data_IF_455606595972
#
_entry.id   IF_455606595972
#
_cell.length_a   1.000
_cell.length_b   1.000
_cell.length_c   1.000
_cell.angle_alpha   90.00
_cell.angle_beta   90.00
_cell.angle_gamma   90.00
#
_symmetry.space_group_name_H-M   'P 1'
#
loop_
_entity.id
_entity.type
_entity.pdbx_description
1 polymer ?
#
# COMPACT_ATOMS: atom_id res chain seq x y z
N UNK A 1 25.70 21.07 -0.39
CA UNK A 1 25.46 21.41 0.80
C UNK A 1 26.58 21.47 1.62
N UNK A 2 27.73 21.71 1.76
CA UNK A 2 28.65 20.96 2.79
C UNK A 2 27.69 22.07 4.68
N UNK A 3 27.90 20.94 5.12
CA UNK A 3 27.06 21.36 6.69
C UNK A 3 28.60 21.58 7.41
N UNK A 4 28.85 22.63 7.98
CA UNK A 4 29.93 22.99 8.79
C UNK A 4 30.07 21.64 10.16
N UNK A 5 29.01 20.78 10.16
CA UNK A 5 28.90 19.91 11.66
C UNK A 5 29.76 18.39 11.59
N UNK A 6 29.86 18.01 12.63
CA UNK A 6 30.71 17.37 12.79
C UNK A 6 30.00 16.09 11.50
N UNK A 7 31.06 15.26 11.10
CA UNK A 7 31.13 13.97 9.78
C UNK A 7 29.84 13.23 9.91
N UNK A 8 30.00 13.23 11.26
CA UNK A 8 28.54 12.08 11.80
C UNK A 8 26.95 12.26 12.03
N UNK A 9 26.94 13.84 12.06
CA UNK A 9 25.30 14.72 12.26
C UNK A 9 25.22 14.95 11.10
N UNK A 10 23.42 14.48 11.20
CA UNK A 10 22.68 14.77 9.93
C UNK A 10 22.04 16.32 10.93
N UNK A 11 22.32 17.23 9.63
CA UNK A 11 21.85 18.34 9.93
C UNK A 11 20.30 18.50 11.04
N UNK A 12 19.98 19.44 11.70
CA UNK A 12 18.77 19.22 12.54
C UNK A 12 17.62 18.89 11.38
N UNK A 13 17.36 19.71 10.76
CA UNK A 13 16.34 19.97 9.39
C UNK A 13 16.02 18.45 8.82
N UNK A 14 17.35 18.01 8.23
CA UNK A 14 17.38 16.36 7.85
C UNK A 14 17.17 15.28 8.74
N UNK A 15 17.75 15.46 10.14
CA UNK A 15 16.83 14.39 11.21
C UNK A 15 15.76 14.31 11.46
N UNK A 16 14.96 15.90 11.39
CA UNK A 16 14.14 16.05 11.82
C UNK A 16 12.80 15.26 10.29
N UNK A 17 13.20 15.39 8.94
CA UNK A 17 12.56 14.87 7.82
C UNK A 17 12.80 12.91 7.88
N UNK A 18 13.78 12.89 8.49
CA UNK A 18 14.10 11.49 8.44
C UNK A 18 13.55 10.49 9.71
N UNK A 19 12.72 11.47 10.74
CA UNK A 19 12.32 10.75 11.86
C UNK A 19 11.81 9.50 11.85
N UNK A 20 11.08 9.13 10.92
CA UNK A 20 10.03 8.02 10.40
C UNK A 20 10.76 7.17 9.59
N UNK A 21 11.70 7.62 8.83
CA UNK A 21 12.80 6.48 8.92
C UNK A 21 13.72 5.86 9.62
N UNK A 22 14.40 6.70 10.41
CA UNK A 22 15.51 6.65 11.56
C UNK A 22 15.17 6.20 12.78
N UNK A 23 13.87 6.73 13.06
CA UNK A 23 13.50 6.17 14.46
C UNK A 23 14.14 6.72 15.47
N UNK A 24 14.71 5.84 16.74
CA UNK A 24 16.04 6.20 17.55
C UNK A 24 17.34 5.58 17.02
N UNK A 25 17.57 4.60 15.52
CA UNK A 25 18.36 4.30 15.40
C UNK A 25 19.54 5.30 14.65
N UNK A 26 20.62 4.97 14.56
CA UNK A 26 22.14 5.94 14.62
C UNK A 26 21.98 5.30 13.17
N UNK A 27 22.02 6.81 11.69
CA UNK A 27 23.08 6.69 10.75
C UNK A 27 24.04 6.70 10.39
N UNK A 28 25.08 5.81 9.75
CA UNK A 28 26.07 5.84 9.34
C UNK A 28 26.23 6.47 8.09
N UNK A 29 27.36 7.18 8.15
CA UNK A 29 27.57 6.62 6.42
C UNK A 29 28.08 5.57 5.75
N UNK A 30 27.20 5.04 4.28
CA UNK A 30 27.38 4.51 3.87
C UNK A 30 28.16 4.26 2.58
N UNK A 31 28.22 5.61 1.81
CA UNK A 31 28.89 6.15 0.93
C UNK A 31 29.80 7.13 1.06
N UNK A 32 30.53 7.87 0.50
CA UNK A 32 31.63 9.04 0.54
C UNK A 32 31.35 9.25 -1.17
N UNK A 33 30.76 10.45 -1.35
CA UNK A 33 30.11 10.69 -3.39
C UNK A 33 31.28 12.07 -3.03
N UNK A 34 32.09 12.31 -3.28
CA UNK A 34 32.88 13.85 -3.89
C UNK A 34 32.52 14.17 -5.05
N UNK A 35 32.02 15.56 -5.29
CA UNK A 35 31.17 15.89 -6.94
C UNK A 35 32.19 16.77 -7.28
N UNK A 36 32.86 16.86 -8.53
CA UNK A 36 33.51 17.90 -8.76
C UNK A 36 32.60 18.74 -10.00
N UNK A 37 32.45 19.92 -10.08
CA UNK A 37 30.97 20.10 -10.54
C UNK A 37 31.23 21.74 -11.26
N UNK A 38 31.35 21.32 -13.12
CA UNK A 38 31.81 22.88 -13.24
C UNK A 38 30.27 23.26 -14.32
N UNK A 39 30.13 24.44 -14.23
CA UNK A 39 28.93 24.78 -15.15
C UNK A 39 29.66 25.58 -16.21
N UNK A 40 28.78 25.35 -17.23
CA UNK A 40 29.31 26.22 -18.40
C UNK A 40 27.60 27.30 -18.86
N UNK A 41 27.68 28.19 -19.46
CA UNK A 41 26.69 28.92 -19.79
C UNK A 41 26.82 28.80 -21.70
N UNK A 42 25.81 27.85 -22.24
CA UNK A 42 25.83 27.95 -23.69
C UNK A 42 24.96 29.25 -24.20
N UNK A 43 26.19 29.69 -25.49
CA UNK A 43 25.82 31.21 -25.43
C UNK A 43 25.22 30.93 -27.40
N UNK A 44 24.43 31.38 -27.76
CA UNK A 44 24.22 31.06 -29.29
C UNK A 44 24.83 32.24 -30.16
N UNK A 45 25.09 32.22 -31.53
CA UNK A 45 25.71 32.81 -32.27
C UNK A 45 25.20 34.63 -32.35
N UNK A 46 24.46 34.79 -31.43
CA UNK A 46 24.01 36.22 -30.94
C UNK A 46 24.71 36.97 -29.91
N UNK A 47 25.09 36.13 -28.68
CA UNK A 47 25.45 36.10 -27.89
C UNK A 47 24.22 35.93 -26.84
N UNK A 48 23.16 35.58 -27.25
CA UNK A 48 21.98 35.24 -26.33
C UNK A 48 22.33 33.59 -25.53
N UNK A 49 22.07 33.82 -24.60
CA UNK A 49 22.08 32.76 -23.75
C UNK A 49 20.99 31.47 -24.00
N UNK A 50 21.60 30.20 -24.76
CA UNK A 50 20.81 29.56 -25.18
C UNK A 50 20.05 28.05 -24.22
N UNK A 51 21.12 28.14 -23.01
CA UNK A 51 21.12 26.85 -22.19
C UNK A 51 22.14 26.69 -21.49
N UNK A 52 22.37 25.53 -20.20
CA UNK A 52 23.39 25.88 -18.98
C UNK A 52 23.18 23.99 -19.62
N UNK A 53 25.01 23.99 -19.55
CA UNK A 53 25.34 22.49 -19.11
C UNK A 53 26.12 22.61 -17.99
N UNK A 54 26.53 21.44 -17.44
CA UNK A 54 26.93 21.25 -15.88
C UNK A 54 27.36 19.85 -15.96
N UNK A 55 29.11 19.80 -15.94
CA UNK A 55 30.25 18.77 -16.03
C UNK A 55 30.37 18.16 -14.74
N UNK A 56 29.44 17.25 -14.24
CA UNK A 56 29.69 16.39 -12.89
C UNK A 56 30.54 15.06 -12.86
N UNK A 57 31.65 15.33 -12.09
CA UNK A 57 32.70 14.00 -12.05
C UNK A 57 32.48 13.80 -10.80
N UNK A 58 31.96 12.30 -10.64
CA UNK A 58 31.48 11.93 -9.50
C UNK A 58 32.90 10.97 -8.89
N UNK A 59 33.48 10.98 -8.00
CA UNK A 59 34.18 9.88 -6.82
C UNK A 59 33.56 8.81 -5.70
N UNK A 60 32.85 7.84 -6.04
CA UNK A 60 32.30 7.41 -4.96
C UNK A 60 33.36 6.04 -4.29
N UNK A 61 33.13 6.71 -3.18
CA UNK A 61 33.71 5.09 -1.81
C UNK A 61 32.73 4.90 -1.00
N UNK A 62 32.79 3.10 -0.83
CA UNK A 62 32.11 2.61 0.13
C UNK A 62 32.78 2.47 1.52
N UNK A 63 32.18 2.32 2.38
CA UNK A 63 32.51 1.82 3.52
C UNK A 63 33.51 0.40 3.49
N UNK A 64 33.36 -0.40 2.65
CA UNK A 64 33.47 -1.52 2.00
C UNK A 64 35.34 -1.24 1.16
N UNK A 65 35.49 -0.04 1.08
CA UNK A 65 36.77 0.19 0.13
C UNK A 65 36.44 0.15 -1.27
N UNK A 66 35.47 -0.15 -1.67
CA UNK A 66 34.77 -0.34 -3.35
C UNK A 66 35.15 1.46 -3.66
N UNK A 67 35.54 1.52 -5.10
CA UNK A 67 35.82 2.68 -5.77
C UNK A 67 35.57 2.81 -6.59
N UNK A 68 33.92 3.86 -7.67
CA UNK A 68 33.85 3.92 -8.77
C UNK A 68 33.78 5.25 -8.42
N UNK A 69 33.94 5.29 -10.37
CA UNK A 69 34.05 6.86 -10.57
C UNK A 69 33.16 7.10 -12.64
N UNK A 70 32.40 8.59 -12.37
CA UNK A 70 31.06 8.11 -13.39
C UNK A 70 31.23 10.20 -13.88
N UNK A 71 30.89 10.41 -15.25
CA UNK A 71 30.48 11.61 -15.18
C UNK A 71 29.20 11.88 -16.10
N UNK A 72 28.75 12.90 -15.55
CA UNK A 72 27.32 13.43 -15.66
C UNK A 72 27.57 14.40 -16.69
N UNK A 73 26.94 14.79 -17.68
CA UNK A 73 26.80 16.22 -17.87
C UNK A 73 25.47 16.47 -18.19
N UNK A 74 24.79 17.00 -17.55
CA UNK A 74 23.10 17.51 -17.69
C UNK A 74 23.34 18.87 -18.44
N UNK A 75 22.34 18.48 -19.27
CA UNK A 75 22.57 19.70 -20.30
C UNK A 75 20.96 20.08 -19.50
N UNK A 76 20.79 21.36 -19.80
CA UNK A 76 19.31 22.40 -19.72
C UNK A 76 19.09 23.49 -20.82
N UNK A 77 18.06 23.10 -21.84
CA UNK A 77 18.21 23.80 -22.76
C UNK A 77 16.39 24.57 -22.42
N UNK A 78 15.95 25.90 -22.13
CA UNK A 78 14.40 26.38 -22.09
C UNK A 78 13.27 25.65 -23.14
N UNK A 79 13.98 25.73 -24.04
CA UNK A 79 13.24 25.94 -25.57
C UNK A 79 14.61 25.81 -26.71
N UNK A 80 14.55 24.36 -26.72
CA UNK A 80 15.81 24.00 -28.10
C UNK A 80 14.80 23.99 -29.59
N UNK A 81 15.87 24.68 -30.55
CA UNK A 81 14.86 24.25 -31.91
C UNK A 81 15.53 22.66 -31.64
N UNK A 82 14.80 21.76 -32.87
CA UNK A 82 15.00 20.61 -32.91
C UNK A 82 16.65 20.18 -34.00
N UNK A 83 17.05 21.29 -34.19
CA UNK A 83 18.58 21.45 -34.88
C UNK A 83 19.43 21.19 -34.41
N UNK A 84 19.22 22.68 -33.11
CA UNK A 84 20.29 23.11 -32.04
C UNK A 84 20.00 21.61 -31.40
N UNK A 85 19.21 21.22 -31.00
CA UNK A 85 19.37 20.18 -30.32
C UNK A 85 19.95 18.69 -30.73
N UNK A 86 19.58 17.93 -32.03
CA UNK A 86 20.40 17.65 -32.93
C UNK A 86 22.40 17.64 -33.10
N UNK A 87 22.43 18.97 -33.31
CA UNK A 87 24.06 19.75 -33.35
C UNK A 87 24.53 19.36 -32.08
N UNK A 88 23.91 19.37 -30.87
CA UNK A 88 24.65 19.69 -29.39
C UNK A 88 24.42 18.04 -29.01
N UNK A 89 23.56 17.02 -29.58
CA UNK A 89 23.54 15.43 -28.96
C UNK A 89 24.62 15.02 -29.64
N UNK A 90 24.55 15.62 -31.69
CA UNK A 90 25.84 14.94 -31.90
C UNK A 90 27.01 15.10 -31.73
N UNK A 91 27.42 16.29 -31.13
CA UNK A 91 28.88 16.68 -30.19
C UNK A 91 29.26 15.93 -29.46
N UNK A 92 28.08 15.56 -28.79
CA UNK A 92 28.79 14.84 -27.12
C UNK A 92 28.69 13.37 -27.70
N UNK A 93 28.08 13.03 -28.76
CA UNK A 93 27.75 11.54 -29.33
C UNK A 93 29.81 11.67 -29.70
N UNK A 94 30.36 12.65 -30.81
CA UNK A 94 31.17 12.55 -31.08
C UNK A 94 32.17 12.56 -30.24
N UNK A 95 32.15 12.76 -29.27
CA UNK A 95 33.19 13.26 -27.85
C UNK A 95 33.07 12.29 -26.73
N UNK A 96 32.38 11.18 -27.67
CA UNK A 96 31.66 9.77 -26.61
C UNK A 96 31.10 9.55 -25.98
N UNK A 97 30.19 10.73 -25.57
CA UNK A 97 28.75 10.91 -24.82
C UNK A 97 27.99 9.61 -25.23
N UNK A 98 27.24 9.07 -24.35
CA UNK A 98 25.61 8.53 -24.52
C UNK A 98 24.35 9.33 -23.94
N UNK A 99 23.67 9.30 -24.57
CA UNK A 99 22.44 9.83 -24.51
C UNK A 99 21.70 8.94 -23.62
N UNK A 100 20.73 9.06 -22.54
CA UNK A 100 20.46 8.83 -21.02
C UNK A 100 18.73 8.88 -21.39
N UNK A 101 18.00 8.23 -21.54
CA UNK A 101 16.68 8.25 -21.12
C UNK A 101 16.55 8.46 -19.85
N UNK A 102 16.82 8.58 -19.11
CA UNK A 102 16.58 8.16 -17.52
C UNK A 102 17.83 8.62 -16.37
N UNK A 103 18.15 9.37 -15.76
CA UNK A 103 19.10 9.58 -14.49
C UNK A 103 19.16 8.48 -13.71
N UNK A 104 20.06 7.54 -13.82
CA UNK A 104 20.42 6.31 -12.92
C UNK A 104 20.85 7.18 -11.94
N UNK A 105 20.08 7.12 -10.66
CA UNK A 105 20.11 7.14 -9.43
C UNK A 105 21.53 6.56 -9.09
N UNK A 106 22.48 7.13 -8.02
CA UNK A 106 23.09 6.86 -7.55
C UNK A 106 23.48 5.23 -6.76
N UNK A 107 22.44 5.12 -6.54
CA UNK A 107 21.69 3.92 -5.73
C UNK A 107 21.73 2.39 -6.85
N UNK A 108 21.30 3.21 -7.60
CA UNK A 108 20.84 2.24 -9.25
C UNK A 108 22.29 2.21 -9.51
N UNK A 109 23.13 2.67 -9.97
CA UNK A 109 24.62 2.42 -10.17
C UNK A 109 25.54 1.83 -9.49
N UNK A 110 25.21 1.92 -8.31
CA UNK A 110 25.94 0.93 -7.31
C UNK A 110 25.31 -0.40 -6.89
N UNK A 111 24.01 -0.60 -7.64
CA UNK A 111 23.51 -1.69 -6.95
C UNK A 111 23.18 -1.69 -5.26
N UNK A 112 23.23 -0.65 -5.06
CA UNK A 112 22.90 -0.16 -3.75
C UNK A 112 21.31 -0.54 -3.26
N UNK A 113 20.60 -0.32 -4.25
CA UNK A 113 19.06 -0.16 -4.53
C UNK A 113 18.87 -2.09 -4.61
N UNK A 114 19.44 -3.04 -3.69
CA UNK A 114 18.24 -3.94 -3.41
C UNK A 114 16.98 -3.44 -3.37
N UNK A 115 16.32 -2.78 -4.03
CA UNK A 115 15.07 -2.55 -3.91
C UNK A 115 14.35 -4.12 -4.13
N UNK A 116 13.88 -4.08 -2.96
CA UNK A 116 13.18 -5.48 -2.95
C UNK A 116 11.90 -5.30 -4.26
N UNK A 117 12.23 -6.35 -5.03
CA UNK A 117 11.15 -6.35 -6.55
C UNK A 117 9.72 -5.64 -5.37
N UNK A 118 8.98 -5.01 -6.57
CA UNK A 118 7.83 -4.74 -5.68
C UNK A 118 7.12 -6.45 -5.80
N UNK A 119 7.15 -6.58 -4.98
CA UNK A 119 6.47 -8.24 -5.37
C UNK A 119 5.34 -8.17 -6.28
N UNK A 120 5.98 -9.48 -7.24
CA UNK A 120 5.64 -9.93 -8.20
C UNK A 120 3.94 -9.80 -8.37
N UNK A 121 3.32 -9.35 -9.13
CA UNK A 121 1.50 -9.44 -9.06
C UNK A 121 1.19 -10.56 -8.40
N UNK A 122 0.29 -10.53 -7.32
CA UNK A 122 -0.08 -11.01 -6.37
C UNK A 122 -1.28 -12.27 -7.06
N UNK A 123 -0.32 -13.35 -6.81
CA UNK A 123 -0.87 -14.76 -7.10
C UNK A 123 -1.99 -15.40 -6.50
N UNK A 124 -3.23 -15.59 -7.15
CA UNK A 124 -4.29 -16.33 -6.69
C UNK A 124 -3.56 -17.81 -5.68
N UNK A 125 -2.11 -18.14 -6.42
CA UNK A 125 -1.83 -19.70 -6.08
C UNK A 125 -0.76 -19.18 -5.07
N UNK A 126 -0.48 -17.76 -4.61
CA UNK A 126 0.30 -17.73 -3.71
C UNK A 126 0.50 -18.02 -2.06
N UNK A 127 1.07 -18.21 -0.96
CA UNK A 127 0.61 -18.36 0.36
C UNK A 127 -0.11 -16.74 0.90
N UNK A 128 -1.63 -17.15 1.57
CA UNK A 128 -1.82 -16.34 1.77
C UNK A 128 -1.00 -14.90 2.50
N UNK A 129 -0.04 -15.30 3.17
CA UNK A 129 1.27 -14.33 4.10
C UNK A 129 1.88 -13.50 2.92
N UNK A 130 2.05 -13.63 1.79
CA UNK A 130 2.19 -12.92 0.33
C UNK A 130 1.34 -11.45 0.56
N UNK A 131 0.15 -12.26 0.61
CA UNK A 131 -1.42 -11.39 0.23
C UNK A 131 -0.86 -10.03 1.36
N UNK A 132 -1.17 -10.73 2.08
CA UNK A 132 -1.30 -9.71 3.15
C UNK A 132 0.24 -8.98 3.49
N UNK A 133 0.94 -9.48 3.45
CA UNK A 133 2.36 -8.59 3.69
C UNK A 133 2.69 -7.38 2.27
N UNK A 134 2.30 -8.13 1.44
CA UNK A 134 2.19 -6.71 -0.02
C UNK A 134 0.79 -6.28 0.52
N UNK A 135 -0.28 -5.98 1.04
CA UNK A 135 -1.25 -4.88 1.47
C UNK A 135 -0.69 -4.32 2.65
N UNK A 136 -0.03 -4.58 3.79
CA UNK A 136 0.54 -3.59 4.55
C UNK A 136 2.20 -2.86 4.45
N UNK A 137 2.77 -3.61 3.19
CA UNK A 137 3.84 -3.00 2.80
C UNK A 137 3.15 -1.82 1.97
N UNK A 138 2.26 -1.75 0.91
CA UNK A 138 2.12 -1.24 -0.17
C UNK A 138 1.31 0.28 0.98
N UNK A 139 0.58 -0.01 2.23
CA UNK A 139 0.08 0.53 3.01
C UNK A 139 1.26 1.97 3.70
N UNK A 140 1.94 0.94 4.04
CA UNK A 140 3.32 1.88 4.71
C UNK A 140 4.24 2.68 4.07
N UNK A 141 3.87 2.11 2.88
CA UNK A 141 4.95 3.08 1.87
C UNK A 141 4.13 4.32 1.42
N UNK A 142 2.65 4.49 1.32
CA UNK A 142 1.80 5.07 1.37
C UNK A 142 1.82 6.71 2.46
N UNK A 143 1.73 5.54 3.21
CA UNK A 143 1.82 6.39 4.75
C UNK A 143 3.16 7.43 4.97
N UNK A 144 4.22 6.34 4.66
CA UNK A 144 5.52 7.11 4.70
C UNK A 144 5.94 8.28 4.23
N UNK A 145 5.64 7.98 2.62
CA UNK A 145 5.82 9.25 1.69
C UNK A 145 4.64 10.34 1.79
N UNK A 146 3.57 10.16 2.58
CA UNK A 146 2.35 11.46 3.11
C UNK A 146 3.24 11.89 4.19
N UNK A 147 3.72 11.48 4.95
CA UNK A 147 4.62 11.84 6.37
C UNK A 147 5.73 12.57 5.54
N UNK A 148 6.61 12.26 4.75
CA UNK A 148 7.80 12.94 3.93
C UNK A 148 7.39 14.05 3.53
N UNK A 149 6.22 13.78 2.77
CA UNK A 149 5.68 14.91 1.62
C UNK A 149 5.24 16.62 2.88
N UNK A 150 4.71 16.28 3.90
CA UNK A 150 4.49 16.70 4.93
C UNK A 150 5.59 17.43 5.82
N UNK A 151 6.60 16.90 6.21
CA UNK A 151 7.78 17.07 6.50
C UNK A 151 8.72 17.94 6.32
N UNK A 152 8.54 17.52 4.36
CA UNK A 152 9.23 18.57 3.51
C UNK A 152 8.43 19.66 3.00
N UNK A 153 7.39 20.35 4.24
CA UNK A 153 6.70 21.47 4.04
C UNK A 153 6.31 21.48 2.17
N UNK A 154 6.25 20.35 2.06
CA UNK A 154 5.29 20.50 0.40
C UNK A 154 3.78 19.99 0.21
N UNK A 155 3.39 19.36 1.45
CA UNK A 155 2.03 19.42 1.71
C UNK A 155 1.35 19.40 3.42
N UNK A 156 -0.12 19.17 3.35
CA UNK A 156 -0.54 19.13 4.96
C UNK A 156 -0.58 17.51 5.19
N UNK A 157 -1.15 17.64 6.79
CA UNK A 157 -1.47 16.05 7.06
C UNK A 157 -2.93 15.60 7.04
N UNK A 158 -3.15 16.74 5.62
CA UNK A 158 -4.83 15.76 5.06
C UNK A 158 -4.17 14.06 4.55
N UNK A 159 -3.53 14.00 3.85
CA UNK A 159 -3.11 12.75 3.01
C UNK A 159 -2.68 11.69 4.13
N UNK A 160 -2.26 12.32 4.93
CA UNK A 160 -2.30 10.87 6.29
C UNK A 160 -3.38 10.71 7.02
N UNK A 161 -4.00 11.53 7.43
CA UNK A 161 -5.46 11.38 7.93
C UNK A 161 -6.61 10.59 7.34
N UNK A 162 -6.29 10.78 6.00
CA UNK A 162 -6.99 10.27 4.83
C UNK A 162 -6.27 8.66 4.86
N UNK A 163 -4.68 8.52 5.24
CA UNK A 163 -3.84 7.40 5.25
C UNK A 163 -4.77 6.57 6.19
N UNK A 164 -4.99 7.21 7.56
CA UNK A 164 -5.52 6.56 8.46
C UNK A 164 -6.41 5.87 8.26
N UNK A 165 -7.91 6.52 7.99
CA UNK A 165 -8.62 6.33 7.63
C UNK A 165 -8.92 4.85 6.49
N UNK A 166 -8.22 4.88 5.51
CA UNK A 166 -8.27 3.91 4.85
C UNK A 166 -7.58 2.32 4.98
N UNK A 167 -6.26 2.72 6.49
CA UNK A 167 -5.90 1.60 7.03
C UNK A 167 -7.35 1.08 7.92
N UNK A 168 -7.76 1.60 8.73
CA UNK A 168 -9.33 1.22 9.00
C UNK A 168 -9.72 0.42 8.56
N UNK A 169 -10.55 0.99 7.20
CA UNK A 169 -11.01 0.63 6.34
C UNK A 169 -10.50 -0.76 5.56
N UNK A 170 -9.65 -1.01 5.74
CA UNK A 170 -8.54 -2.30 4.90
C UNK A 170 -8.59 -3.12 6.19
N UNK A 171 -7.74 -2.86 7.70
CA UNK A 171 -8.11 -3.71 8.86
C UNK A 171 -9.65 -4.15 8.70
N UNK A 172 -10.75 -3.63 8.81
CA UNK A 172 -11.61 -4.18 8.76
C UNK A 172 -12.46 -5.43 7.61
N UNK A 173 -11.15 -5.41 6.51
CA UNK A 173 -11.37 -5.76 5.27
C UNK A 173 -10.67 -7.24 5.15
N UNK A 174 -10.09 -7.08 6.43
CA UNK A 174 -8.75 -8.17 6.70
C UNK A 174 -9.14 -8.96 8.21
N UNK A 175 -9.90 -8.45 8.89
CA UNK A 175 -10.07 -8.75 10.22
C UNK A 175 -10.63 -10.37 10.22
N UNK A 176 -11.40 -10.98 9.52
CA UNK A 176 -11.30 -12.93 9.52
C UNK A 176 -10.60 -13.36 9.04
N UNK A 177 -8.88 -12.67 8.78
CA UNK A 177 -7.81 -13.03 8.22
C UNK A 177 -6.65 -13.38 9.22
N UNK A 178 -6.54 -12.03 9.70
CA UNK A 178 -5.59 -11.48 11.15
C UNK A 178 -5.88 -11.99 12.37
N UNK A 179 -4.77 -11.85 13.44
CA UNK A 179 -5.18 -12.20 14.40
C UNK A 179 -6.09 -11.11 15.28
N UNK A 180 -6.80 -11.19 16.14
CA UNK A 180 -7.75 -11.01 16.62
C UNK A 180 -7.44 -9.90 17.30
N UNK A 181 -6.15 -10.31 18.36
CA UNK A 181 -5.42 -9.48 19.66
C UNK A 181 -4.97 -8.20 18.81
N UNK A 182 -4.15 -8.58 17.74
CA UNK A 182 -3.28 -7.49 16.73
C UNK A 182 -4.14 -6.62 16.34
N UNK A 183 -5.64 -6.87 15.33
CA UNK A 183 -6.27 -6.27 14.83
C UNK A 183 -7.39 -5.33 16.00
N UNK A 184 -7.12 -5.39 17.03
CA UNK A 184 -8.11 -4.89 17.81
C UNK A 184 -6.87 -3.15 18.32
N UNK A 185 -5.41 -3.75 18.57
CA UNK A 185 -4.54 -3.25 18.55
C UNK A 185 -4.14 -1.90 17.82
N UNK A 186 -4.48 -2.23 16.48
CA UNK A 186 -4.29 -1.86 15.21
C UNK A 186 -5.33 -0.66 15.00
N UNK A 187 -6.83 -1.09 15.33
CA UNK A 187 -7.89 -0.42 15.38
C UNK A 187 -7.67 0.65 16.29
N UNK A 188 -7.22 0.25 17.54
CA UNK A 188 -7.66 1.78 18.36
C UNK A 188 -6.08 2.64 18.52
N UNK A 189 -4.94 2.22 17.88
CA UNK A 189 -3.85 2.96 17.20
C UNK A 189 -4.62 3.88 16.18
N UNK A 190 -5.31 3.56 15.29
CA UNK A 190 -5.81 4.08 13.75
C UNK A 190 -6.82 5.10 14.50
N UNK A 191 -7.48 4.60 15.41
CA UNK A 191 -8.68 5.53 15.74
C UNK A 191 -8.31 6.81 16.42
N UNK A 192 -7.56 6.52 17.65
CA UNK A 192 -6.43 7.69 18.15
C UNK A 192 -5.86 8.21 17.67
N UNK A 193 -5.37 7.80 16.45
CA UNK A 193 -4.78 8.95 15.72
C UNK A 193 -5.24 9.83 14.48
N UNK A 194 -6.99 9.21 13.92
CA UNK A 194 -7.79 9.98 13.42
C UNK A 194 -8.54 10.86 14.15
N UNK A 195 -8.61 11.03 15.62
CA UNK A 195 -8.71 11.66 16.71
C UNK A 195 -7.77 13.00 16.92
N UNK A 196 -6.96 12.99 16.53
CA UNK A 196 -5.76 14.01 17.03
C UNK A 196 -5.82 15.15 16.81
N UNK A 197 -6.13 16.28 17.51
CA UNK A 197 -6.05 17.40 17.22
C UNK A 197 -4.85 17.83 16.48
N UNK A 198 -4.23 17.58 17.12
CA UNK A 198 -2.60 18.28 16.62
C UNK A 198 -1.91 17.34 15.26
N UNK A 199 -1.31 17.68 14.78
CA UNK A 199 -0.47 17.50 13.24
C UNK A 199 0.15 16.10 13.90
N UNK A 200 0.12 14.96 13.12
CA UNK A 200 0.19 13.67 12.94
C UNK A 200 1.63 13.17 13.11
N UNK A 201 2.37 13.72 12.26
CA UNK A 201 3.45 13.40 12.17
C UNK A 201 4.01 14.13 13.20
N UNK A 202 4.19 14.85 14.22
CA UNK A 202 4.87 14.44 15.17
C UNK A 202 4.40 14.07 16.99
N UNK A 203 3.09 12.86 16.63
CA UNK A 203 3.09 12.15 17.43
C UNK A 203 3.45 10.86 17.84
N UNK A 204 3.74 10.14 18.90
CA UNK A 204 4.40 8.58 18.83
C UNK A 204 3.55 7.71 18.11
N UNK A 205 2.11 7.88 18.53
CA UNK A 205 0.87 7.33 17.71
C UNK A 205 0.93 6.98 16.52
N UNK A 206 1.56 8.46 15.60
CA UNK A 206 1.51 7.91 14.09
C UNK A 206 3.06 6.61 14.09
N UNK A 207 4.27 7.32 14.24
CA UNK A 207 5.21 6.36 14.23
C UNK A 207 4.62 4.85 14.59
N UNK A 208 3.99 4.40 15.73
CA UNK A 208 3.85 3.09 16.24
C UNK A 208 2.84 2.20 14.66
N UNK A 209 2.14 3.40 14.24
CA UNK A 209 1.30 2.98 12.99
C UNK A 209 2.39 2.50 11.96
N UNK A 210 2.85 3.25 10.94
CA UNK A 210 4.13 3.28 11.12
C UNK A 210 5.42 1.39 11.19
N UNK A 211 5.85 1.81 12.11
CA UNK A 211 5.91 0.34 12.86
C UNK A 211 5.60 -0.92 12.45
N UNK A 212 3.80 -1.14 12.91
CA UNK A 212 2.82 -1.79 13.30
C UNK A 212 2.78 -2.45 11.90
N UNK A 213 2.88 -1.96 11.00
CA UNK A 213 3.04 -1.93 9.22
C UNK A 213 4.03 -2.45 8.38
N UNK A 214 4.92 -1.96 8.94
CA UNK A 214 6.47 -2.46 8.67
C UNK A 214 6.57 -3.80 9.35
N UNK A 215 6.61 -3.97 10.74
CA UNK A 215 6.28 -5.45 11.13
C UNK A 215 5.54 -6.48 10.39
N UNK A 216 3.96 -5.84 10.25
CA UNK A 216 3.04 -6.85 9.74
C UNK A 216 3.25 -7.38 8.30
N UNK A 217 4.48 -6.33 7.55
CA UNK A 217 4.52 -6.70 6.23
C UNK A 217 6.01 -7.57 6.15
N UNK A 218 6.74 -7.44 6.96
CA UNK A 218 7.81 -8.74 7.26
C UNK A 218 7.12 -10.29 7.76
N UNK A 219 6.24 -10.24 8.97
CA UNK A 219 5.86 -11.14 9.63
C UNK A 219 4.31 -11.06 9.51
N UNK A 220 3.36 -11.12 8.82
CA UNK A 220 1.93 -10.98 8.76
C UNK A 220 1.17 -11.34 9.93
N UNK A 221 0.66 -10.73 10.86
CA UNK A 221 -0.04 -11.18 11.79
C UNK A 221 -1.65 -12.06 11.54
N UNK A 222 -1.29 -12.99 10.93
CA UNK A 222 -2.33 -14.00 10.45
C UNK A 222 -2.60 -14.85 11.57
N UNK A 223 -4.05 -15.48 11.05
CA UNK A 223 -4.94 -16.45 12.18
C UNK A 223 -4.74 -18.12 11.58
N UNK A 224 -5.35 -18.97 12.01
CA UNK A 224 -5.79 -19.42 11.14
C UNK A 224 -5.80 -19.91 9.72
N UNK A 225 -5.54 -19.22 9.35
CA UNK A 225 -5.64 -19.24 7.74
C UNK A 225 -3.95 -19.77 7.14
N UNK A 226 -3.00 -19.11 8.18
CA UNK A 226 -1.87 -19.08 7.62
C UNK A 226 -1.47 -20.63 7.02
N UNK A 227 -0.55 -20.21 5.60
CA UNK A 227 -0.08 -21.42 5.01
C UNK A 227 -1.04 -21.81 3.87
N UNK A 228 -1.86 -21.16 3.80
CA UNK A 228 -3.08 -21.43 2.88
C UNK A 228 -2.89 -20.50 1.31
N UNK A 229 -3.62 -21.26 0.50
CA UNK A 229 -3.17 -20.40 -0.45
C UNK A 229 -4.27 -19.32 -0.74
N UNK A 230 -3.77 -18.10 -1.39
CA UNK A 230 -4.50 -16.77 -1.72
C UNK A 230 -5.95 -17.05 -2.35
N UNK A 231 -5.87 -17.96 -3.13
CA UNK A 231 -7.18 -17.18 -4.16
C UNK A 231 -8.17 -18.12 -3.65
N UNK A 232 -8.50 -19.15 -2.99
CA UNK A 232 -9.36 -19.97 -2.05
C UNK A 232 -9.73 -19.84 -1.21
N UNK A 233 -8.81 -18.61 -0.42
CA UNK A 233 -8.97 -18.28 1.53
C UNK A 233 -9.67 -16.93 0.90
N UNK A 234 -9.38 -16.04 -0.24
CA UNK A 234 -9.95 -14.59 0.04
C UNK A 234 -11.53 -15.03 -0.94
N UNK A 235 -11.35 -15.94 -1.78
CA UNK A 235 -13.01 -16.08 -2.40
C UNK A 235 -13.84 -16.77 -1.52
N UNK A 236 -13.66 -17.73 -0.33
CA UNK A 236 -14.37 -18.57 0.71
C UNK A 236 -14.74 -16.52 1.62
N UNK A 237 -13.56 -16.09 2.06
CA UNK A 237 -13.69 -14.99 3.12
C UNK A 237 -15.26 -13.73 2.34
N UNK A 238 -14.72 -13.35 0.88
CA UNK A 238 -15.64 -12.70 0.01
C UNK A 238 -16.98 -13.01 0.15
N UNK A 239 -16.96 -14.29 -0.13
CA UNK A 239 -18.83 -15.26 0.22
C UNK A 239 -18.84 -14.43 1.20
N UNK A 240 -18.55 -15.72 2.47
CA UNK A 240 -19.06 -15.21 3.61
C UNK A 240 -19.63 -13.79 4.31
N UNK A 241 -18.24 -12.86 4.05
CA UNK A 241 -18.87 -11.59 4.57
C UNK A 241 -19.90 -11.13 3.11
N UNK A 242 -20.55 -11.17 2.30
CA UNK A 242 -21.36 -10.75 1.37
C UNK A 242 -22.66 -11.59 2.03
N UNK A 243 -22.48 -12.93 1.85
CA UNK A 243 -23.69 -13.60 2.65
C UNK A 243 -23.78 -13.12 3.80
N UNK A 244 -22.71 -12.95 4.88
CA UNK A 244 -23.72 -12.44 6.07
C UNK A 244 -24.08 -11.00 6.08
N UNK A 245 -23.89 -10.07 5.31
CA UNK A 245 -24.36 -9.01 5.20
C UNK A 245 -25.83 -9.06 4.23
N UNK A 246 -25.79 -9.84 3.16
CA UNK A 246 -27.82 -9.68 2.57
C UNK A 246 -28.44 -10.45 3.68
N UNK A 247 -27.72 -12.04 4.48
CA UNK A 247 -28.68 -12.04 5.81
C UNK A 247 -29.21 -10.86 6.43
N UNK A 248 -28.50 -10.22 6.61
CA UNK A 248 -28.79 -9.19 7.94
C UNK A 248 -29.80 -7.84 6.85
N UNK A 249 -29.56 -7.85 5.69
CA UNK A 249 -30.53 -6.97 4.60
C UNK A 249 -31.69 -7.90 4.70
N UNK A 250 -31.93 -8.76 4.52
CA UNK A 250 -33.00 -9.79 4.69
C UNK A 250 -33.90 -9.22 5.93
N UNK A 251 -33.08 -9.04 7.18
CA UNK A 251 -34.04 -8.72 8.10
C UNK A 251 -34.82 -7.42 8.37
N UNK A 252 -33.96 -6.37 7.27
CA UNK A 252 -34.77 -4.92 7.66
C UNK A 252 -35.69 -5.20 7.09
N UNK A 253 -37.01 -3.83 7.66
CA UNK A 253 -38.19 -3.39 7.15
C UNK A 253 -38.02 -2.06 6.71
N UNK A 254 -38.66 -1.60 6.00
CA UNK A 254 -38.93 0.08 6.52
C UNK A 254 -38.80 1.05 7.71
N UNK A 255 -39.66 0.58 9.06
CA UNK A 255 -40.09 1.02 10.18
C UNK A 255 -38.96 -0.03 11.00
N UNK A 256 -38.18 -0.82 10.56
CA UNK A 256 -37.45 -1.74 11.76
C UNK A 256 -36.87 -1.33 12.99
N UNK A 257 -36.74 -1.10 14.17
CA UNK A 257 -36.09 -0.81 15.33
C UNK A 257 -34.62 -0.31 15.50
N UNK A 258 -34.17 0.58 15.27
CA UNK A 258 -32.79 1.12 15.29
C UNK A 258 -31.74 0.01 15.92
N UNK A 259 -31.42 -0.77 16.51
CA UNK A 259 -31.21 -1.76 17.15
C UNK A 259 -31.05 -2.78 16.13
N UNK A 260 -31.50 -3.00 14.92
CA UNK A 260 -31.21 -3.89 13.96
C UNK A 260 -30.17 -3.61 12.89
N UNK A 261 -30.47 -2.51 12.99
CA UNK A 261 -29.62 -2.07 11.52
C UNK A 261 -27.80 -1.54 11.94
N UNK A 262 -27.55 -1.70 12.92
CA UNK A 262 -25.91 -1.37 13.07
C UNK A 262 -25.10 -2.56 12.82
N UNK A 263 -26.17 -3.62 12.99
CA UNK A 263 -25.25 -5.20 12.67
C UNK A 263 -25.64 -5.21 10.98
N UNK A 264 -26.24 -4.90 10.12
CA UNK A 264 -25.46 -4.87 8.87
C UNK A 264 -25.10 -3.77 8.42
N UNK A 265 -24.98 -2.50 9.36
CA UNK A 265 -24.13 -1.39 8.99
C UNK A 265 -22.25 -1.84 9.13
N UNK A 266 -22.01 -3.03 10.43
CA UNK A 266 -20.94 -3.41 11.06
C UNK A 266 -20.41 -4.42 9.29
N UNK A 267 -20.79 -4.85 9.28
CA UNK A 267 -20.51 -6.10 8.05
C UNK A 267 -20.07 -5.25 7.00
N UNK A 268 -20.90 -4.06 6.13
CA UNK A 268 -21.65 -3.60 5.08
C UNK A 268 -19.70 -3.02 4.83
N UNK A 269 -19.19 -2.07 5.72
CA UNK A 269 -18.10 -1.45 6.12
C UNK A 269 -16.30 -2.96 5.56
N UNK A 270 -17.11 -4.08 5.79
CA UNK A 270 -15.45 -5.35 5.54
C UNK A 270 -15.63 -5.50 3.76
N UNK A 271 -17.23 -5.21 3.32
CA UNK A 271 -17.47 -6.27 2.07
C UNK A 271 -16.45 -5.35 1.25
N UNK A 272 -16.78 -3.98 1.11
CA UNK A 272 -16.66 -3.23 0.40
C UNK A 272 -15.00 -2.95 0.11
N UNK A 273 -14.01 -2.94 1.49
CA UNK A 273 -12.82 -2.57 1.37
C UNK A 273 -12.00 -4.22 0.78
N UNK A 274 -12.48 -5.89 1.42
CA UNK A 274 -12.27 -6.52 0.93
C UNK A 274 -12.57 -6.99 -0.23
N UNK A 275 -13.62 -6.41 -1.26
CA UNK A 275 -13.12 -6.59 -2.69
C UNK A 275 -12.69 -5.81 -3.27
N UNK A 276 -12.22 -4.48 -2.74
CA UNK A 276 -10.86 -3.67 -3.31
C UNK A 276 -9.36 -3.99 -3.14
N UNK A 277 -9.23 -4.72 -1.74
CA UNK A 277 -8.14 -5.35 -1.96
C UNK A 277 -7.79 -6.93 -2.54
N UNK A 278 -8.76 -7.48 -2.95
CA UNK A 278 -8.64 -8.78 -3.75
C UNK A 278 -8.96 -8.20 -5.15
N UNK A 279 -9.17 -7.40 -5.58
CA UNK A 279 -9.08 -6.59 -7.21
C UNK A 279 -7.37 -7.12 -7.47
N UNK A 280 -6.07 -7.40 -7.34
CA UNK A 280 -5.08 -7.49 -7.59
C UNK A 280 -4.97 -9.06 -7.71
N UNK A 281 -5.27 -9.81 -7.16
CA UNK A 281 -5.67 -11.72 -7.38
C UNK A 281 -6.53 -11.66 -8.21
N UNK A 282 -7.90 -11.00 -7.91
CA UNK A 282 -9.23 -11.91 -8.99
C UNK A 282 -9.42 -10.44 -10.38
N UNK A 283 -8.52 -9.31 -10.34
CA UNK A 283 -8.56 -8.94 -11.25
C UNK A 283 -10.32 -8.37 -11.70
N UNK A 284 -10.77 -8.78 -13.25
CA UNK A 284 -11.70 -7.65 -13.95
C UNK A 284 -12.93 -8.67 -12.69
N UNK A 285 -13.11 -9.99 -12.29
CA UNK A 285 -13.75 -10.41 -11.31
C UNK A 285 -14.36 -9.66 -10.20
N UNK A 286 -13.36 -9.38 -9.23
CA UNK A 286 -13.35 -8.34 -8.32
C UNK A 286 -13.59 -6.93 -8.56
N UNK A 287 -13.12 -6.46 -9.34
CA UNK A 287 -14.09 -4.80 -10.21
C UNK A 287 -15.32 -5.10 -10.09
N UNK A 288 -16.05 -6.17 -10.98
CA UNK A 288 -17.38 -6.18 -11.02
C UNK A 288 -18.15 -6.66 -9.95
N UNK A 289 -17.51 -7.38 -8.87
CA UNK A 289 -17.80 -7.71 -7.98
C UNK A 289 -18.20 -6.69 -6.87
N UNK A 290 -17.54 -5.80 -6.94
CA UNK A 290 -17.35 -4.56 -5.81
C UNK A 290 -18.06 -3.61 -6.56
N UNK A 291 -18.26 -3.17 -8.02
CA UNK A 291 -19.47 -2.23 -8.64
C UNK A 291 -20.79 -2.71 -8.45
N UNK A 292 -21.06 -4.05 -8.27
CA UNK A 292 -22.55 -4.42 -8.29
C UNK A 292 -22.82 -4.15 -6.23
N UNK A 293 -21.77 -3.94 -5.75
CA UNK A 293 -21.91 -4.30 -4.36
C UNK A 293 -21.99 -2.82 -3.78
N UNK A 294 -21.48 -1.89 -4.25
CA UNK A 294 -20.97 -0.57 -4.57
C UNK A 294 -22.97 -0.09 -3.70
N UNK A 295 -23.69 0.14 -4.68
CA UNK A 295 -25.03 0.19 -4.43
C UNK A 295 -26.10 0.06 -3.14
N UNK A 296 -25.52 -1.30 -2.79
CA UNK A 296 -26.40 -2.12 -1.56
C UNK A 296 -25.52 -1.45 -0.29
N UNK A 297 -24.17 -0.84 -0.53
CA UNK A 297 -23.23 -0.11 1.00
C UNK A 297 -23.59 1.08 0.56
N UNK A 298 -23.73 2.00 -0.13
CA UNK A 298 -23.87 3.24 -0.48
C UNK A 298 -25.64 3.09 0.44
N UNK A 299 -26.50 2.62 -0.04
CA UNK A 299 -27.59 2.70 -0.12
C UNK A 299 -27.85 2.12 1.95
N UNK A 300 -27.17 1.05 2.34
CA UNK A 300 -27.16 1.15 3.67
C UNK A 300 -26.45 2.28 4.31
N UNK A 301 -25.39 2.98 4.16
CA UNK A 301 -24.66 4.16 4.98
C UNK A 301 -25.98 5.05 4.37
N UNK A 302 -26.88 5.17 3.83
CA UNK A 302 -28.28 6.44 3.58
C UNK A 302 -29.15 6.36 5.32
N UNK A 303 -29.19 5.05 5.27
CA UNK A 303 -30.23 4.26 5.96
C UNK A 303 -29.79 4.67 7.25
N UNK A 304 -28.49 4.75 8.14
CA UNK A 304 -27.79 5.49 8.98
C UNK A 304 -28.76 6.34 10.07
N UNK A 305 -28.71 6.43 11.09
CA UNK A 305 -29.34 7.70 11.85
C UNK A 305 -27.59 8.86 11.89
N UNK A 306 -27.61 9.88 11.47
CA UNK A 306 -26.41 10.82 11.72
C UNK A 306 -26.79 10.91 13.21
N UNK A 307 -25.56 10.36 13.86
CA UNK A 307 -25.00 10.88 15.14
C UNK A 307 -25.21 12.07 15.74
N UNK A 308 -26.44 12.81 15.98
CA UNK A 308 -26.81 13.86 16.30
C UNK A 308 -25.42 14.09 17.38
N UNK A 309 -24.56 14.78 16.83
CA UNK A 309 -23.85 15.53 18.28
C UNK A 309 -24.66 15.95 20.01
N UNK A 310 -24.18 14.76 20.38
CA UNK A 310 -25.48 14.89 21.57
C UNK A 310 -24.35 15.75 22.52
N UNK A 311 -23.28 15.99 22.06
CA UNK A 311 -22.27 17.01 22.33
C UNK A 311 -22.93 18.19 22.08
N UNK A 312 -23.81 18.91 21.44
CA UNK A 312 -24.09 19.67 21.63
C UNK A 312 -24.44 20.44 23.01
N UNK A 313 -23.49 21.25 23.56
CA UNK A 313 -24.81 21.86 24.74
C UNK A 313 -25.66 22.61 24.18
N UNK A 314 -26.94 22.53 23.89
CA UNK A 314 -27.77 22.84 23.53
C UNK A 314 -28.46 24.26 24.51
N UNK A 315 -28.08 24.08 25.46
CA UNK A 315 -28.14 25.41 26.80
C UNK A 315 -26.99 26.31 26.14
N UNK A 316 -26.16 26.33 25.66
CA UNK A 316 -24.95 27.49 25.14
C UNK A 316 -25.54 27.92 23.62
N UNK A 317 -26.59 27.41 23.26
CA UNK A 317 -27.06 27.81 22.22
C UNK A 317 -28.51 28.77 22.15
N UNK A 318 -28.94 30.22 21.39
CA UNK A 318 -29.44 30.63 20.78
C UNK A 318 -30.87 30.18 20.83
N UNK A 319 -32.19 30.62 20.86
CA UNK A 319 -33.40 30.24 20.51
C UNK A 319 -33.75 30.17 19.03
N UNK A 320 -33.15 30.73 18.36
CA UNK A 320 -33.07 30.65 17.07
C UNK A 320 -32.02 29.82 16.57
N UNK A 321 -31.12 29.16 16.59
CA UNK A 321 -29.99 27.95 16.70
C UNK A 321 -30.32 26.95 17.22
N UNK A 322 -31.28 26.60 18.60
CA UNK A 322 -31.86 25.53 18.86
C UNK A 322 -33.07 25.01 17.90
N UNK A 323 -33.82 26.15 17.46
CA UNK A 323 -35.10 26.01 15.96
C UNK A 323 -34.29 25.98 14.88
N UNK A 324 -33.09 26.25 14.43
CA UNK A 324 -33.04 25.82 13.28
C UNK A 324 -31.67 24.35 13.27
N UNK A 325 -31.28 24.18 14.56
CA UNK A 325 -31.05 22.89 14.35
C UNK A 325 -32.25 21.54 14.44
N UNK A 326 -33.21 22.02 15.00
CA UNK A 326 -34.58 21.34 15.35
C UNK A 326 -34.77 20.81 14.16
N UNK A 327 -34.86 21.84 13.05
CA UNK A 327 -35.71 22.13 11.62
C UNK A 327 -34.31 21.04 10.83
N UNK A 328 -33.15 21.06 11.17
CA UNK A 328 -32.05 20.38 10.37
C UNK A 328 -32.19 18.99 10.90
N UNK A 329 -32.37 18.64 12.19
CA UNK A 329 -32.80 16.89 12.56
C UNK A 329 -33.75 16.78 11.88
N UNK A 330 -35.08 17.49 12.26
CA UNK A 330 -36.17 17.21 11.36
C UNK A 330 -36.27 16.69 9.83
N UNK A 331 -35.72 17.57 9.20
CA UNK A 331 -35.23 16.94 8.08
C UNK A 331 -34.00 15.70 7.42
N UNK A 332 -33.14 15.85 8.50
CA UNK A 332 -32.37 14.66 8.23
C UNK A 332 -33.53 13.19 8.56
N UNK A 333 -34.47 13.40 9.71
CA UNK A 333 -35.15 11.76 9.75
C UNK A 333 -36.17 11.49 9.03
N UNK A 334 -36.35 13.09 8.24
CA UNK A 334 -37.08 12.65 7.01
C UNK A 334 -36.32 11.72 5.83
N UNK A 335 -35.36 12.68 5.60
CA UNK A 335 -34.40 12.20 4.39
C UNK A 335 -33.91 10.15 4.74
N UNK A 336 -33.61 9.90 5.99
CA UNK A 336 -33.03 8.97 6.44
C UNK A 336 -34.41 7.68 6.37
N UNK A 337 -35.93 8.42 6.62
CA UNK A 337 -36.86 7.45 6.49
C UNK A 337 -36.97 6.68 5.28
N UNK A 338 -37.15 7.97 4.07
CA UNK A 338 -36.87 8.05 3.08
C UNK A 338 -36.14 7.07 1.94
N UNK A 339 -34.66 7.15 2.72
CA UNK A 339 -33.57 6.21 2.30
C UNK A 339 -33.90 4.57 2.52
N UNK A 340 -34.46 4.39 3.72
CA UNK A 340 -34.98 3.15 4.13
C UNK A 340 -36.33 2.49 3.34
N UNK A 341 -37.23 3.29 3.42
CA UNK A 341 -37.90 3.23 2.20
C UNK A 341 -37.52 2.50 0.54
N UNK A 342 -36.79 3.10 0.64
CA UNK A 342 -35.90 2.95 -0.84
C UNK A 342 -34.92 1.44 -1.46
N UNK A 343 -34.08 1.78 0.62
CA UNK A 343 -33.50 0.56 0.35
C UNK A 343 -33.75 -1.21 0.20
N UNK A 344 -35.32 -0.70 0.94
CA UNK A 344 -35.37 -2.13 1.20
C UNK A 344 -36.63 -2.31 -0.09
N UNK A 345 -37.07 -1.40 -0.46
CA UNK A 345 -37.59 -1.72 -2.13
C UNK A 345 -36.75 -2.04 -3.44
N UNK A 346 -35.51 -1.85 -3.03
CA UNK A 346 -34.70 -1.71 -4.22
C UNK A 346 -33.15 -2.72 -4.37
N UNK A 347 -32.70 -3.10 -2.41
CA UNK A 347 -31.72 -3.77 -2.52
C UNK A 347 -32.21 -5.66 -3.12
N UNK A 348 -33.38 -6.11 -3.27
CA UNK A 348 -33.46 -7.61 -3.83
C UNK A 348 -33.03 -7.29 -5.35
N UNK A 349 -33.39 -6.12 -6.11
CA UNK A 349 -32.55 -6.28 -7.29
C UNK A 349 -31.48 -6.09 -7.72
N UNK A 350 -30.77 -5.28 -6.64
CA UNK A 350 -29.25 -5.24 -6.69
C UNK A 350 -28.47 -7.02 -6.12
N UNK A 351 -29.04 -7.78 -5.16
CA UNK A 351 -28.89 -8.47 -5.34
C UNK A 351 -28.81 -9.66 -6.69
N UNK A 352 -30.10 -9.65 -6.82
CA UNK A 352 -30.04 -10.41 -7.81
C UNK A 352 -28.47 -10.35 -9.36
N UNK A 353 -28.05 -9.12 -9.05
CA UNK A 353 -27.22 -8.77 -10.03
C UNK A 353 -25.75 -9.00 -9.26
N UNK A 354 -25.71 -8.84 -7.63
CA UNK A 354 -24.47 -9.52 -7.16
C UNK A 354 -24.37 -10.90 -7.31
N UNK A 355 -25.95 -11.73 -7.32
CA UNK A 355 -25.73 -13.05 -7.12
C UNK A 355 -24.94 -13.71 -8.24
N UNK A 356 -25.17 -13.45 -9.40
CA UNK A 356 -24.77 -13.72 -10.61
C UNK A 356 -22.94 -13.32 -11.00
N UNK A 357 -22.13 -12.87 -10.14
CA UNK A 357 -21.15 -11.97 -9.97
C UNK A 357 -20.20 -12.66 -8.59
N UNK A 358 -20.64 -13.50 -7.93
CA UNK A 358 -20.04 -14.24 -6.98
C UNK A 358 -18.85 -14.99 -7.39
N UNK A 359 -17.41 -14.20 -6.33
CA UNK A 359 -16.33 -15.12 -7.13
C UNK A 359 -16.54 -16.53 -6.25
N UNK A 360 -16.41 -17.15 -7.11
CA UNK A 360 -16.70 -18.65 -6.97
C UNK A 360 -15.31 -19.37 -6.62
N UNK A 361 -14.63 -20.22 -5.64
CA UNK A 361 -13.23 -20.74 -5.53
C UNK A 361 -13.24 -21.56 -6.32
N UNK A 362 -12.28 -21.61 -7.58
CA UNK A 362 -11.97 -22.64 -8.62
C UNK A 362 -11.10 -23.85 -7.77
N UNK A 363 -11.85 -24.86 -7.24
CA UNK A 363 -10.55 -25.92 -6.16
C UNK A 363 -10.00 -26.36 -7.95
N UNK A 364 -8.38 -25.79 -7.42
CA UNK A 364 -7.26 -26.64 -8.34
C UNK A 364 -8.02 -27.75 -8.42
N UNK A 365 -8.06 -28.55 -9.54
CA UNK A 365 -7.95 -30.38 -9.50
C UNK A 365 -6.51 -30.19 -9.55
N UNK A 366 -6.02 -30.47 -8.10
CA UNK A 366 -5.14 -31.00 -8.04
C UNK A 366 -5.01 -32.71 -8.53
N UNK A 367 -3.93 -32.65 -9.93
CA UNK A 367 -3.98 -33.84 -10.38
C UNK A 367 -3.50 -34.89 -10.06
N UNK A 368 -4.27 -36.17 -9.63
CA UNK A 368 -4.20 -37.17 -8.81
C UNK A 368 -2.85 -37.14 -8.73
N UNK A 369 -1.97 -37.45 -7.70
CA UNK A 369 -0.84 -37.55 -7.42
C UNK A 369 -0.30 -38.24 -7.99
N UNK A 370 0.67 -38.53 -8.56
CA UNK A 370 0.65 -39.88 -9.48
C UNK A 370 1.02 -41.35 -8.57
N UNK A 371 0.28 -42.05 -8.49
CA UNK A 371 0.69 -43.29 -6.95
C UNK A 371 2.09 -43.39 -7.04
N UNK A 372 2.01 -44.11 -5.69
CA UNK A 372 3.81 -44.13 -5.56
C UNK A 372 4.62 -45.08 -6.94
N UNK A 373 5.64 -44.71 -7.05
CA UNK A 373 6.18 -45.70 -8.28
C UNK A 373 6.19 -46.87 -7.49
N UNK A 374 5.34 -47.89 -8.42
CA UNK A 374 5.55 -49.62 -8.15
C UNK A 374 6.61 -49.94 -8.06
N UNK A 375 7.34 -50.31 -7.42
CA UNK A 375 9.01 -50.28 -6.90
C UNK A 375 8.62 -52.07 -8.02
N UNK A 376 9.51 -51.78 -8.92
CA UNK A 376 9.49 -52.98 -9.64
C UNK A 376 10.25 -53.98 -8.94
N UNK A 377 10.56 -55.18 -8.60
CA UNK A 377 10.89 -55.91 -7.76
C UNK A 377 12.65 -55.58 -8.54
N UNK A 378 13.83 -55.08 -8.48
CA UNK A 378 15.18 -55.00 -8.74
C UNK A 378 15.33 -56.49 -8.99
N UNK A 379 16.06 -56.62 -9.96
CA UNK A 379 16.79 -58.12 -10.61
C UNK A 379 17.70 -58.63 -9.19
N UNK A 380 17.96 -59.59 -8.78
CA UNK A 380 19.46 -59.83 -7.65
C UNK A 380 20.46 -59.83 -8.73
N UNK A 381 21.33 -58.81 -7.78
CA UNK A 381 22.45 -58.83 -8.36
C UNK A 381 23.14 -60.19 -8.38
N UNK A 382 23.71 -59.95 -9.82
CA UNK A 382 25.12 -60.91 -9.91
C UNK A 382 25.90 -61.33 -8.86
N UNK A 383 26.48 -62.21 -8.36
CA UNK A 383 27.53 -62.16 -7.40
C UNK A 383 28.72 -61.52 -8.05
N UNK A 384 29.69 -61.20 -6.36
CA UNK A 384 30.86 -60.61 -6.84
C UNK A 384 31.93 -61.59 -7.58
N UNK A 385 32.49 -61.51 -8.52
CA UNK A 385 33.70 -61.96 -9.31
C UNK A 385 34.60 -61.90 -8.40
N UNK A 386 35.13 -63.67 -7.85
CA UNK A 386 36.06 -64.06 -6.98
C UNK A 386 37.19 -63.47 -7.70
N UNK A 387 38.31 -62.49 -7.50
CA UNK A 387 39.56 -61.47 -7.40
C UNK A 387 40.67 -62.96 -6.94
N UNK A 388 41.85 -62.90 -7.97
CA UNK A 388 42.68 -63.67 -7.88
C UNK A 388 43.59 -63.70 -6.40
N UNK A 389 43.65 -64.62 -5.96
CA UNK A 389 43.94 -64.49 -4.26
C UNK A 389 45.93 -64.57 -4.60
N UNK A 390 46.02 -63.30 -4.18
CA UNK A 390 47.72 -62.86 -4.41
C UNK A 390 48.28 -64.08 -3.60
N UNK A 391 48.66 -65.17 -3.14
CA UNK A 391 50.35 -65.72 -2.26
C UNK A 391 51.24 -64.74 -2.23
N UNK A 392 51.12 -64.06 -1.32
CA UNK A 392 52.59 -63.54 -0.42
C UNK A 392 53.34 -64.87 0.16
N UNK A 393 55.01 -64.19 -0.22
CA UNK A 393 55.94 -65.17 0.19
C UNK A 393 56.44 -65.17 1.65
#
# INVERSE_FOLDING_TARGET
YISPQAEDELPADMAAILVPIRRGGILGPKLKVETLRRRFQLVGAEGATIGELTDERHKVSSHAGQMTSYRNVPLRLPAPSPEQLQAIVGAFEAAGGAQVDSYDTLATRLELAHHAKPRSALSARAPIEDFVAAQFESRWRRLLLADLTTRTGTGDDTPMRQGVLALRSELAGLESLLDPDWVRAAEQLAETAAEATRPLQNTERWLRILDLLAQGSLEPPLNAVAGRITGPVLAQELEAVVHTMLDQCRTLEPYSEDARRPRAHQVAPRASPLSTLTRDVFGKPAKQLRKNLQPIVDGLTLTLRPEVEASRDLHSLSVTEVFEAGRAYERSMLSIAYARENFVREWPGWWDRLRGRMIRPRVPHTPARPGPPTLTRADPLPPPAAGPVEELP
#
